data_IF_729405239341
#
_entry.id   IF_729405239341
#
_cell.length_a   1.000
_cell.length_b   1.000
_cell.length_c   1.000
_cell.angle_alpha   90.00
_cell.angle_beta   90.00
_cell.angle_gamma   90.00
#
_symmetry.space_group_name_H-M   'P 1'
#
loop_
_entity.id
_entity.type
_entity.pdbx_description
1 polymer ?
#
# COMPACT_ATOMS: atom_id res chain seq x y z
N UNK A 1 -32.27 4.36 21.32
CA UNK A 1 -32.34 3.13 20.01
C UNK A 1 -31.25 2.98 19.68
N UNK A 2 -30.76 1.98 19.92
CA UNK A 2 -29.79 0.81 20.19
C UNK A 2 -29.15 0.85 18.42
N UNK A 3 -28.35 0.96 17.65
CA UNK A 3 -27.86 0.76 16.30
C UNK A 3 -27.83 -0.83 16.22
N UNK A 4 -29.09 -1.70 15.27
CA UNK A 4 -28.58 -3.09 15.25
C UNK A 4 -27.42 -3.65 14.62
N UNK A 5 -26.82 -4.56 14.68
CA UNK A 5 -25.41 -4.61 14.23
C UNK A 5 -25.92 -5.06 12.59
N UNK A 6 -25.17 -5.11 11.51
CA UNK A 6 -24.82 -5.85 10.27
C UNK A 6 -25.10 -6.97 10.18
N UNK A 7 -25.82 -7.50 8.86
CA UNK A 7 -25.91 -8.80 9.03
C UNK A 7 -24.57 -9.64 8.56
N UNK A 8 -24.60 -10.80 9.18
CA UNK A 8 -23.44 -11.72 9.44
C UNK A 8 -22.83 -12.31 7.93
N UNK A 9 -23.89 -11.75 6.29
CA UNK A 9 -22.91 -11.99 5.17
C UNK A 9 -22.31 -11.08 4.71
N UNK A 10 -22.74 -9.76 5.56
CA UNK A 10 -21.41 -8.38 5.37
C UNK A 10 -20.61 -8.69 6.16
N UNK A 11 -19.97 -10.16 6.73
CA UNK A 11 -18.86 -10.16 7.24
C UNK A 11 -17.98 -10.56 6.10
N UNK A 12 -16.96 -10.66 5.23
CA UNK A 12 -15.95 -10.72 5.14
C UNK A 12 -15.16 -12.59 6.03
N UNK A 13 -15.90 -13.28 6.28
CA UNK A 13 -15.79 -14.10 7.22
C UNK A 13 -14.90 -15.58 6.78
N UNK A 14 -15.50 -16.04 5.38
CA UNK A 14 -15.32 -17.06 5.19
C UNK A 14 -14.20 -17.05 3.15
N UNK A 15 -13.10 -17.95 3.03
CA UNK A 15 -12.25 -18.16 2.40
C UNK A 15 -13.50 -17.75 0.81
N UNK A 16 -12.32 -17.13 0.18
CA UNK A 16 -13.02 -16.66 -1.61
C UNK A 16 -13.21 -14.73 -1.46
N UNK A 17 -14.20 -14.64 -1.42
CA UNK A 17 -14.90 -13.54 -1.20
C UNK A 17 -14.23 -12.58 -0.31
N UNK A 18 -13.27 -13.44 0.88
CA UNK A 18 -13.85 -12.89 2.23
C UNK A 18 -12.41 -12.96 2.43
N UNK A 19 -11.59 -13.76 3.66
CA UNK A 19 -10.48 -13.73 4.11
C UNK A 19 -9.31 -14.63 3.09
N UNK A 20 -8.49 -14.01 2.49
CA UNK A 20 -7.36 -14.28 1.78
C UNK A 20 -6.54 -15.43 2.63
N UNK A 21 -5.86 -16.24 1.86
CA UNK A 21 -5.09 -17.26 2.48
C UNK A 21 -3.83 -17.26 3.66
N UNK A 22 -3.48 -15.77 3.07
CA UNK A 22 -2.58 -15.48 4.48
C UNK A 22 -2.74 -14.36 5.14
N UNK A 23 -4.08 -14.02 5.09
CA UNK A 23 -4.61 -13.01 6.01
C UNK A 23 -4.49 -13.41 7.79
N UNK A 24 -3.46 -12.00 8.40
CA UNK A 24 -2.82 -12.02 10.18
C UNK A 24 -1.26 -12.62 9.53
N UNK A 25 -0.75 -13.45 8.62
CA UNK A 25 0.27 -13.31 8.51
C UNK A 25 1.08 -12.28 7.28
N UNK A 26 0.69 -11.29 7.28
CA UNK A 26 1.44 -10.20 6.66
C UNK A 26 1.16 -9.06 7.67
N UNK A 27 2.48 -8.29 7.48
CA UNK A 27 2.73 -6.49 8.36
C UNK A 27 3.16 -6.32 7.41
N UNK A 28 2.54 -4.58 7.40
CA UNK A 28 3.27 -3.56 6.70
C UNK A 28 4.17 -3.25 7.78
N UNK A 29 5.40 -2.50 7.33
CA UNK A 29 6.87 -2.64 8.30
C UNK A 29 7.33 -1.03 7.47
N UNK A 30 6.87 -1.07 6.81
CA UNK A 30 7.69 0.49 6.19
C UNK A 30 6.10 1.20 5.62
N UNK A 31 6.64 2.69 5.24
CA UNK A 31 5.80 3.35 4.88
C UNK A 31 6.74 4.43 4.00
N UNK A 32 6.77 4.92 2.64
CA UNK A 32 7.06 6.08 2.02
C UNK A 32 5.78 7.11 1.28
N UNK A 33 6.18 8.45 1.51
CA UNK A 33 5.61 9.01 0.77
C UNK A 33 6.03 10.22 -0.02
N UNK A 34 5.61 10.48 -1.47
CA UNK A 34 6.46 11.46 -1.85
C UNK A 34 5.60 12.70 -1.67
N UNK A 35 6.67 13.79 -2.29
CA UNK A 35 5.88 15.38 -2.24
C UNK A 35 4.58 15.50 -3.46
N UNK A 36 3.73 15.81 -2.83
CA UNK A 36 2.30 15.77 -2.86
C UNK A 36 1.83 17.40 -3.43
N UNK A 37 2.21 17.82 -4.92
CA UNK A 37 2.14 18.97 -5.62
C UNK A 37 0.71 19.53 -6.53
N UNK A 38 0.12 20.34 -6.34
CA UNK A 38 -0.98 20.87 -6.85
C UNK A 38 -0.89 20.67 -8.49
N UNK A 39 0.03 21.00 -9.08
CA UNK A 39 -0.02 20.52 -10.47
C UNK A 39 1.52 19.95 -10.72
N UNK A 40 1.73 19.33 -12.10
CA UNK A 40 2.75 19.01 -12.21
C UNK A 40 3.97 20.13 -12.75
N UNK A 41 5.19 20.36 -12.95
CA UNK A 41 5.79 21.50 -13.66
C UNK A 41 6.53 21.02 -14.90
N UNK A 42 6.23 19.70 -15.31
CA UNK A 42 6.64 19.81 -16.57
C UNK A 42 8.26 19.10 -16.40
N UNK A 43 8.66 18.84 -15.77
CA UNK A 43 9.89 18.22 -15.69
C UNK A 43 9.97 16.58 -14.95
N UNK A 44 10.89 15.87 -15.72
CA UNK A 44 11.68 14.48 -15.71
C UNK A 44 11.54 14.20 -14.00
N UNK A 45 12.26 14.91 -13.40
CA UNK A 45 12.92 14.55 -12.01
C UNK A 45 11.61 14.75 -10.89
N UNK A 46 10.24 15.33 -10.96
CA UNK A 46 9.02 15.70 -10.50
C UNK A 46 7.78 14.92 -11.44
N UNK A 47 7.83 13.92 -11.93
CA UNK A 47 7.17 13.18 -12.61
C UNK A 47 6.61 12.28 -11.93
N UNK A 48 5.58 11.71 -12.21
CA UNK A 48 5.16 10.54 -10.83
C UNK A 48 6.01 9.10 -10.96
N UNK A 49 6.51 8.73 -11.80
CA UNK A 49 7.28 7.93 -11.97
C UNK A 49 8.79 8.26 -11.07
N UNK A 50 9.19 9.75 -10.91
CA UNK A 50 10.36 9.68 -10.17
C UNK A 50 9.77 9.77 -8.89
N UNK A 51 8.58 10.72 -8.49
CA UNK A 51 7.93 10.49 -7.20
C UNK A 51 7.64 9.25 -6.46
N UNK A 52 7.60 8.42 -7.72
CA UNK A 52 6.67 7.10 -6.96
C UNK A 52 8.07 6.10 -6.39
N UNK A 53 9.24 6.02 -7.10
CA UNK A 53 10.66 5.80 -6.97
C UNK A 53 11.46 6.36 -5.33
N UNK A 54 10.84 7.60 -5.53
CA UNK A 54 11.36 8.19 -4.20
C UNK A 54 10.60 7.99 -2.84
N UNK A 55 9.15 7.58 -3.33
CA UNK A 55 8.21 6.73 -1.96
C UNK A 55 8.61 5.48 -1.93
N UNK A 56 9.11 4.87 -3.18
CA UNK A 56 9.31 3.11 -2.59
C UNK A 56 10.70 3.30 -1.75
N UNK A 57 11.95 4.77 -2.12
CA UNK A 57 12.84 4.17 -1.23
C UNK A 57 12.49 4.64 0.09
N UNK A 58 11.68 5.68 0.48
CA UNK A 58 11.74 5.99 1.48
C UNK A 58 11.14 4.63 2.69
N UNK A 59 9.37 4.17 1.68
CA UNK A 59 9.26 2.81 2.66
C UNK A 59 10.15 1.72 2.62
N UNK A 60 11.06 1.56 1.66
CA UNK A 60 12.09 0.12 2.16
C UNK A 60 13.21 0.84 3.28
N UNK A 61 13.51 2.11 3.15
CA UNK A 61 14.53 2.62 4.18
C UNK A 61 13.57 2.47 5.55
N UNK A 62 12.10 3.03 5.55
CA UNK A 62 11.50 2.37 6.94
C UNK A 62 11.62 1.11 7.01
N UNK A 63 11.25 0.60 6.50
CA UNK A 63 11.28 -1.36 6.47
C UNK A 63 12.65 -1.50 7.32
N UNK A 64 13.49 -1.06 7.19
CA UNK A 64 14.81 -1.07 7.01
C UNK A 64 15.29 -2.54 6.36
N UNK A 65 14.88 -2.97 5.20
CA UNK A 65 15.48 -4.11 4.61
C UNK A 65 16.45 -3.74 3.59
N UNK A 66 16.94 -4.54 2.84
CA UNK A 66 17.49 -4.47 1.45
C UNK A 66 16.45 -4.39 0.75
N UNK A 67 17.11 -3.33 -0.48
CA UNK A 67 16.24 -3.45 -2.37
C UNK A 67 16.69 -5.20 -2.92
N UNK A 68 17.47 -5.69 -2.33
CA UNK A 68 17.81 -6.73 -3.11
C UNK A 68 16.81 -8.06 -3.08
N UNK A 69 16.24 -7.71 -1.70
CA UNK A 69 15.21 -9.28 -1.15
C UNK A 69 13.59 -8.52 -1.18
N UNK A 70 13.40 -7.61 -2.27
CA UNK A 70 12.12 -7.37 -2.42
C UNK A 70 11.92 -7.92 -3.94
N UNK A 71 10.93 -9.39 -3.99
CA UNK A 71 10.62 -10.15 -4.50
C UNK A 71 9.52 -9.50 -5.47
N UNK A 72 9.02 -8.06 -5.87
CA UNK A 72 7.80 -7.97 -6.82
C UNK A 72 7.34 -6.46 -6.04
N UNK A 73 6.84 -5.62 -7.01
CA UNK A 73 6.01 -4.59 -6.70
C UNK A 73 4.85 -4.69 -7.57
N UNK A 74 4.04 -4.00 -6.74
CA UNK A 74 2.80 -3.97 -7.22
C UNK A 74 2.43 -2.64 -7.36
N UNK A 75 2.10 -1.95 -8.26
CA UNK A 75 1.71 -0.74 -8.75
C UNK A 75 -0.06 -0.92 -9.10
N UNK A 76 -0.63 -0.23 -8.43
CA UNK A 76 -2.20 0.70 -8.44
C UNK A 76 -2.06 1.79 -10.19
N UNK A 77 -3.04 1.73 -10.47
CA UNK A 77 -3.12 3.08 -11.41
C UNK A 77 -4.36 4.29 -10.96
#
# INVERSE_FOLDING_TARGET
>A
MTTENAPASMYRATEGLGVWEHKGKVAAVGIGHSPTVRRWDGKPENSVGANSILALRKAIEDAGVDPADIDGLVLIR
#
